data_IF_681308097232
#
_entry.id   IF_681308097232
#
_cell.length_a   1.000
_cell.length_b   1.000
_cell.length_c   1.000
_cell.angle_alpha   90.00
_cell.angle_beta   90.00
_cell.angle_gamma   90.00
#
_symmetry.space_group_name_H-M   'P 1'
#
loop_
_entity.id
_entity.type
_entity.pdbx_description
1 polymer ?
#
# COMPACT_ATOMS: atom_id res chain seq x y z
N UNK A 1 -23.95 11.15 8.60
CA UNK A 1 -22.85 10.77 8.94
C UNK A 1 -22.39 11.71 10.28
N UNK A 2 -23.38 12.58 11.00
CA UNK A 2 -23.32 13.22 12.29
C UNK A 2 -22.91 12.40 13.38
N UNK A 3 -23.44 10.87 12.92
CA UNK A 3 -22.69 9.76 14.36
C UNK A 3 -21.60 9.03 14.39
N UNK A 4 -20.75 9.60 12.87
CA UNK A 4 -19.36 9.23 12.77
C UNK A 4 -18.42 10.25 13.24
N UNK A 5 -18.84 11.54 13.52
CA UNK A 5 -18.21 12.50 14.09
C UNK A 5 -18.02 12.45 15.58
N UNK A 6 -19.11 12.01 15.97
CA UNK A 6 -18.99 11.62 17.48
C UNK A 6 -18.12 10.26 17.83
N UNK A 7 -18.23 9.14 17.40
CA UNK A 7 -17.28 8.26 16.93
C UNK A 7 -16.20 8.71 16.99
N UNK A 8 -15.32 9.51 16.34
CA UNK A 8 -14.01 10.00 16.34
C UNK A 8 -13.60 10.78 17.22
N UNK A 9 -14.46 11.26 18.46
CA UNK A 9 -13.59 12.60 19.55
C UNK A 9 -13.76 11.60 20.60
N UNK A 10 -14.08 10.13 20.60
CA UNK A 10 -14.09 9.35 22.04
C UNK A 10 -13.62 8.18 21.63
N UNK A 11 -13.31 7.26 20.71
CA UNK A 11 -12.39 5.95 20.33
C UNK A 11 -11.04 6.43 19.90
N UNK A 12 -10.60 5.11 20.14
CA UNK A 12 -9.53 5.66 19.25
C UNK A 12 -9.55 4.27 17.87
N UNK A 13 -9.77 5.51 16.74
CA UNK A 13 -9.75 4.51 15.41
C UNK A 13 -8.20 4.94 14.65
N UNK A 14 -7.88 3.78 13.76
CA UNK A 14 -7.09 3.18 13.37
C UNK A 14 -7.61 2.79 11.70
N UNK A 15 -6.81 3.47 10.90
CA UNK A 15 -6.93 2.85 9.41
C UNK A 15 -6.04 1.71 9.09
N UNK A 16 -6.65 0.32 8.53
CA UNK A 16 -5.81 -0.70 8.45
C UNK A 16 -4.44 -0.69 7.48
N UNK A 17 -3.34 -0.65 7.46
CA UNK A 17 -2.35 -0.45 6.51
C UNK A 17 -1.13 -1.67 7.01
N UNK A 18 -1.51 -2.79 6.97
CA UNK A 18 -0.56 -3.49 7.66
C UNK A 18 0.74 -4.04 7.23
N UNK A 19 0.78 -3.50 5.55
CA UNK A 19 2.36 -3.35 5.41
C UNK A 19 3.57 -2.83 6.51
N UNK A 20 2.77 -1.42 6.92
CA UNK A 20 4.08 -0.58 7.94
C UNK A 20 3.68 -1.25 9.41
N UNK A 21 3.61 -2.39 9.68
CA UNK A 21 3.53 -3.80 10.69
C UNK A 21 4.20 -4.78 10.30
N UNK A 22 4.86 -5.09 8.95
CA UNK A 22 5.83 -6.19 9.07
C UNK A 22 6.60 -6.11 9.50
N UNK A 23 7.65 -7.05 10.10
CA UNK A 23 8.96 -7.22 11.16
C UNK A 23 10.15 -6.74 9.69
N UNK A 24 9.64 -7.08 8.30
CA UNK A 24 10.72 -6.21 7.54
C UNK A 24 10.47 -5.19 7.25
N UNK A 25 9.53 -4.56 7.26
CA UNK A 25 9.28 -3.18 7.34
C UNK A 25 10.17 -2.20 8.23
N UNK A 26 9.53 -2.60 9.85
CA UNK A 26 10.21 -2.05 10.82
C UNK A 26 11.75 -2.28 10.88
N UNK A 27 12.02 -3.36 10.54
CA UNK A 27 13.67 -3.32 10.15
C UNK A 27 14.16 -3.06 8.82
N UNK A 28 13.47 -2.57 7.91
CA UNK A 28 13.86 -1.56 7.11
C UNK A 28 14.30 0.17 7.41
N UNK A 29 13.02 0.47 8.08
CA UNK A 29 13.29 1.69 9.03
C UNK A 29 14.10 1.99 9.88
N UNK A 30 14.23 0.89 10.47
CA UNK A 30 15.11 1.21 11.55
C UNK A 30 16.49 1.21 10.96
N UNK A 31 16.93 0.11 9.90
CA UNK A 31 18.37 0.81 9.08
C UNK A 31 18.52 2.03 8.21
N UNK A 32 17.35 2.48 7.50
CA UNK A 32 17.18 3.89 7.13
C UNK A 32 17.20 4.94 8.01
N UNK A 33 17.03 4.80 9.15
CA UNK A 33 17.44 6.06 10.51
C UNK A 33 18.50 5.40 11.24
N UNK A 34 19.41 4.82 11.03
CA UNK A 34 20.64 3.89 11.58
C UNK A 34 21.61 4.80 11.13
N UNK A 35 21.45 5.65 9.98
CA UNK A 35 22.82 6.54 9.38
C UNK A 35 22.47 6.87 8.10
N UNK A 36 23.11 8.39 8.20
CA UNK A 36 22.95 9.20 7.08
C UNK A 36 23.21 8.65 5.31
N UNK A 37 22.80 7.72 4.96
CA UNK A 37 22.88 6.87 3.71
C UNK A 37 22.03 7.52 2.98
N UNK A 38 22.03 8.51 1.95
CA UNK A 38 21.40 8.95 0.95
C UNK A 38 20.32 7.65 0.21
N UNK A 39 19.49 7.94 -0.15
CA UNK A 39 18.63 7.36 -0.87
C UNK A 39 19.14 8.08 -2.73
N UNK A 40 19.47 7.13 -3.60
CA UNK A 40 19.32 7.51 -4.91
C UNK A 40 17.99 7.40 -5.97
N UNK A 41 17.44 5.98 -5.47
CA UNK A 41 16.76 5.83 -6.16
C UNK A 41 15.54 4.94 -5.42
N UNK A 42 14.69 4.85 -6.00
CA UNK A 42 13.51 3.76 -5.07
C UNK A 42 12.58 3.12 -6.00
N UNK A 43 11.87 2.10 -6.12
CA UNK A 43 11.15 1.34 -6.94
C UNK A 43 10.15 0.62 -5.75
N UNK A 44 8.71 0.61 -6.02
CA UNK A 44 7.66 -0.05 -5.45
C UNK A 44 7.06 -0.12 -6.58
N UNK A 45 6.23 -2.12 -6.12
CA UNK A 45 4.84 -2.29 -7.48
C UNK A 45 4.50 -3.53 -6.44
N UNK A 46 3.49 -3.41 -6.69
CA UNK A 46 1.95 -3.86 -6.61
C UNK A 46 1.46 -5.01 -7.90
N UNK A 47 2.42 -5.72 -7.82
CA UNK A 47 1.63 -6.40 -9.26
C UNK A 47 1.24 -7.77 -8.87
N UNK A 48 -0.28 -7.67 -9.07
CA UNK A 48 -0.88 -9.20 -8.57
C UNK A 48 -1.72 -9.50 -9.40
N UNK A 49 -2.56 -10.96 -8.71
CA UNK A 49 -3.36 -11.51 -9.52
C UNK A 49 -4.69 -11.01 -7.95
N UNK A 50 -5.87 -10.99 -8.50
CA UNK A 50 -7.15 -11.37 -7.81
C UNK A 50 -6.86 -12.18 -6.54
N UNK A 51 -7.83 -12.08 -5.68
CA UNK A 51 -7.68 -13.03 -4.84
C UNK A 51 -8.37 -14.82 -4.76
N UNK A 52 -9.19 -14.67 -5.47
CA UNK A 52 -10.21 -15.61 -5.82
C UNK A 52 -9.20 -16.95 -5.96
N UNK A 53 -8.07 -16.59 -6.82
CA UNK A 53 -7.37 -18.21 -7.25
C UNK A 53 -6.34 -18.36 -6.30
N UNK A 54 -5.87 -17.25 -4.86
CA UNK A 54 -4.99 -17.45 -3.80
C UNK A 54 -6.56 -18.47 -2.62
N UNK A 55 -7.42 -17.87 -2.43
CA UNK A 55 -8.36 -18.20 -1.90
C UNK A 55 -9.22 -19.66 -1.94
N UNK A 56 -9.28 -20.17 -3.25
CA UNK A 56 -10.10 -20.79 -3.48
C UNK A 56 -8.91 -22.22 -3.57
N UNK A 57 -7.33 -22.22 -3.07
CA UNK A 57 -6.54 -23.28 -2.60
C UNK A 57 -6.76 -23.93 -0.69
N UNK A 58 -6.86 -22.35 -0.17
CA UNK A 58 -7.05 -22.81 1.10
C UNK A 58 -8.18 -22.99 1.95
N UNK A 59 -9.35 -22.49 1.43
CA UNK A 59 -10.48 -21.88 1.82
C UNK A 59 -11.78 -21.94 0.70
N UNK A 60 -12.63 -22.68 0.41
CA UNK A 60 -13.83 -21.75 -0.45
C UNK A 60 -14.44 -20.98 0.57
N UNK A 61 -14.86 -19.85 -0.34
CA UNK A 61 -15.22 -18.65 0.67
C UNK A 61 -17.01 -19.04 0.08
N UNK A 62 -17.42 -18.26 1.04
CA UNK A 62 -19.11 -18.79 1.20
C UNK A 62 -19.65 -17.48 0.44
N UNK A 63 -19.74 -18.09 -0.70
CA UNK A 63 -20.27 -17.02 -1.69
C UNK A 63 -21.61 -17.06 -1.31
N UNK A 64 -22.54 -15.94 -0.66
CA UNK A 64 -23.89 -15.59 -0.73
C UNK A 64 -24.35 -15.65 -1.54
N UNK A 65 -25.03 -16.10 -2.56
CA UNK A 65 -26.51 -16.21 -3.88
C UNK A 65 -27.74 -15.79 -3.25
N UNK A 66 -27.99 -14.97 -2.16
CA UNK A 66 -29.10 -14.36 -2.08
C UNK A 66 -28.96 -12.57 -1.90
N UNK A 67 -27.90 -12.37 -2.49
CA UNK A 67 -27.81 -10.48 -2.25
C UNK A 67 -28.51 -9.98 -3.15
N UNK A 68 -29.90 -9.21 -3.41
CA UNK A 68 -30.67 -8.85 -3.56
C UNK A 68 -30.02 -7.52 -5.16
N UNK A 69 -30.29 -7.49 -6.13
CA UNK A 69 -29.96 -7.12 -7.20
C UNK A 69 -29.64 -5.32 -7.07
N UNK A 70 -30.92 -5.28 -6.22
CA UNK A 70 -30.98 -3.66 -5.86
C UNK A 70 -30.16 -3.20 -4.80
N UNK A 71 -29.48 -4.15 -4.37
CA UNK A 71 -28.08 -4.23 -2.63
C UNK A 71 -27.24 -4.11 -3.86
N UNK A 72 -26.91 -4.53 -5.04
CA UNK A 72 -25.61 -4.69 -5.85
C UNK A 72 -25.55 -3.47 -6.82
N UNK A 73 -26.78 -2.81 -6.93
CA UNK A 73 -26.83 -1.88 -7.70
C UNK A 73 -26.32 -0.41 -6.79
N UNK A 74 -26.75 -0.57 -5.75
CA UNK A 74 -27.02 0.28 -4.26
C UNK A 74 -25.36 0.52 -4.42
N UNK A 75 -24.92 -0.63 -3.63
CA UNK A 75 -23.22 -0.41 -3.63
C UNK A 75 -22.48 0.34 -4.65
N UNK A 76 -22.70 -0.30 -6.28
CA UNK A 76 -21.95 0.65 -7.41
C UNK A 76 -22.56 2.08 -7.24
N UNK A 77 -24.15 2.46 -7.18
CA UNK A 77 -23.85 3.84 -6.93
C UNK A 77 -23.17 4.75 -5.96
N UNK A 78 -23.22 3.92 -5.02
CA UNK A 78 -22.58 4.45 -3.80
C UNK A 78 -21.19 4.74 -4.14
N UNK A 79 -20.42 3.40 -4.38
CA UNK A 79 -18.97 3.79 -5.04
C UNK A 79 -18.67 5.18 -6.11
N UNK A 80 -19.46 5.13 -6.86
CA UNK A 80 -19.51 5.99 -7.96
C UNK A 80 -19.86 7.11 -7.50
N UNK A 81 -20.30 7.52 -6.54
CA UNK A 81 -20.84 9.17 -5.50
C UNK A 81 -19.84 9.21 -4.90
N UNK A 82 -18.95 8.12 -4.68
CA UNK A 82 -17.99 8.52 -3.68
C UNK A 82 -16.45 9.07 -4.43
N UNK A 83 -16.20 7.82 -5.32
CA UNK A 83 -15.42 8.44 -6.08
C UNK A 83 -15.57 10.32 -6.61
N UNK A 84 -17.04 10.49 -7.30
CA UNK A 84 -16.86 11.48 -7.75
C UNK A 84 -16.88 12.74 -6.42
N UNK A 85 -16.82 12.47 -5.76
CA UNK A 85 -16.91 13.57 -4.47
C UNK A 85 -15.44 13.64 -4.64
N UNK A 86 -14.43 12.63 -4.42
CA UNK A 86 -13.19 12.59 -4.52
C UNK A 86 -12.35 13.35 -5.75
N UNK A 87 -13.35 13.28 -6.86
CA UNK A 87 -12.16 13.47 -8.00
C UNK A 87 -12.94 14.46 -8.79
N UNK A 88 -14.61 14.87 -8.79
CA UNK A 88 -15.09 15.77 -9.25
C UNK A 88 -15.75 14.66 -10.13
N UNK A 89 -16.89 15.25 -10.50
CA UNK A 89 -18.03 14.82 -11.65
C UNK A 89 -17.60 14.63 -13.26
N UNK A 90 -16.50 14.90 -13.34
CA UNK A 90 -16.07 15.47 -14.82
C UNK A 90 -14.63 14.59 -14.75
N UNK A 91 -14.44 13.61 -14.12
CA UNK A 91 -13.86 12.76 -13.84
C UNK A 91 -13.52 11.47 -15.26
N UNK A 92 -12.33 10.93 -15.86
CA UNK A 92 -12.60 9.95 -16.76
C UNK A 92 -12.88 8.92 -15.90
N UNK A 93 -13.40 8.10 -16.87
CA UNK A 93 -13.73 6.86 -16.51
C UNK A 93 -11.85 6.15 -15.96
N UNK A 94 -11.01 6.45 -17.10
CA UNK A 94 -9.32 6.03 -16.59
C UNK A 94 -9.16 5.94 -15.06
N UNK A 95 -9.32 7.50 -15.06
CA UNK A 95 -9.26 8.26 -13.28
C UNK A 95 -10.08 7.58 -12.10
N UNK A 96 -11.19 7.24 -12.77
CA UNK A 96 -11.71 6.23 -11.75
C UNK A 96 -11.54 4.78 -11.16
N UNK A 97 -11.25 4.18 -12.69
CA UNK A 97 -10.40 2.56 -12.50
C UNK A 97 -8.84 3.22 -11.04
N UNK A 98 -8.17 4.20 -12.02
CA UNK A 98 -7.15 4.10 -11.07
C UNK A 98 -7.25 4.75 -9.65
N UNK A 99 -8.33 5.52 -9.36
CA UNK A 99 -8.37 5.66 -8.27
C UNK A 99 -9.22 5.06 -7.18
N UNK A 100 -9.84 3.44 -7.67
CA UNK A 100 -10.50 2.60 -7.29
C UNK A 100 -9.06 1.80 -6.52
N UNK A 101 -7.93 1.57 -7.86
CA UNK A 101 -7.05 0.55 -7.98
C UNK A 101 -5.81 1.30 -6.43
N UNK A 102 -5.85 2.19 -6.26
CA UNK A 102 -4.79 3.21 -5.66
C UNK A 102 -5.40 3.36 -4.26
N UNK A 103 -6.90 3.63 -3.81
CA UNK A 103 -7.87 3.01 -2.24
C UNK A 103 -7.92 1.41 -2.49
N UNK A 104 -8.23 0.86 -3.04
CA UNK A 104 -8.16 -0.55 -2.76
C UNK A 104 -7.16 -1.50 -2.72
N UNK A 105 -6.02 -0.87 -3.70
CA UNK A 105 -4.80 -1.64 -3.14
C UNK A 105 -3.42 -1.10 -2.60
N UNK A 106 -3.24 0.11 -4.26
CA UNK A 106 -2.06 0.90 -3.86
C UNK A 106 -1.79 1.67 -2.61
N UNK A 107 -3.05 1.78 -1.89
CA UNK A 107 -2.76 2.58 -0.70
C UNK A 107 -1.78 1.70 0.68
N UNK A 108 -2.16 0.75 0.73
CA UNK A 108 -0.65 -0.71 1.41
C UNK A 108 0.42 -0.59 1.31
N UNK A 109 1.18 0.01 -0.44
CA UNK A 109 2.59 0.34 -0.47
C UNK A 109 2.78 2.07 -0.29
N UNK A 110 1.59 2.52 -1.01
CA UNK A 110 2.04 3.96 -0.88
C UNK A 110 2.11 4.33 0.54
N UNK A 111 1.12 4.23 1.81
CA UNK A 111 1.18 4.22 2.96
C UNK A 111 2.47 3.98 3.73
N UNK A 112 2.89 2.98 3.12
CA UNK A 112 4.21 1.93 3.64
C UNK A 112 5.23 3.29 3.03
N UNK A 113 5.30 3.48 2.03
CA UNK A 113 6.29 4.30 1.23
C UNK A 113 6.36 5.79 2.29
N UNK A 114 5.44 6.31 2.64
CA UNK A 114 5.54 7.79 2.91
C UNK A 114 5.90 7.59 4.32
N UNK A 115 5.78 6.36 5.28
CA UNK A 115 6.33 6.39 6.24
C UNK A 115 7.52 6.04 6.43
N UNK A 116 8.34 5.51 5.38
CA UNK A 116 9.79 5.56 4.98
C UNK A 116 10.39 6.69 4.88
N UNK A 117 9.73 7.50 4.00
CA UNK A 117 10.86 8.53 3.18
C UNK A 117 10.10 9.80 2.98
N UNK A 118 8.31 9.88 3.84
CA UNK A 118 7.68 10.89 3.51
C UNK A 118 6.89 10.82 1.97
N UNK A 119 5.80 12.15 1.34
CA UNK A 119 5.70 12.47 0.54
C UNK A 119 6.17 12.91 -0.95
N UNK A 120 6.22 12.10 -1.93
CA UNK A 120 7.03 13.22 -3.07
C UNK A 120 6.92 14.89 -3.32
N UNK A 121 7.69 14.87 -3.59
CA UNK A 121 7.68 16.61 -3.66
C UNK A 121 6.79 16.83 -5.25
N UNK A 122 6.90 16.30 -6.15
CA UNK A 122 6.07 16.10 -7.25
C UNK A 122 5.50 14.64 -7.71
N UNK A 123 4.35 14.89 -8.65
CA UNK A 123 4.09 13.34 -9.45
C UNK A 123 4.41 13.69 -10.92
N UNK A 124 6.23 13.08 -11.47
CA UNK A 124 6.56 13.78 -12.70
C UNK A 124 5.09 13.47 -13.77
N UNK A 125 4.92 11.89 -13.74
CA UNK A 125 4.19 11.41 -14.63
C UNK A 125 3.15 10.07 -14.22
N UNK A 126 2.34 10.10 -14.74
CA UNK A 126 1.23 8.90 -14.90
C UNK A 126 0.99 8.03 -16.26
N UNK A 127 1.11 7.03 -15.89
CA UNK A 127 0.88 6.44 -17.43
C UNK A 127 -0.34 4.86 -17.10
N UNK A 128 -1.20 5.35 -17.87
CA UNK A 128 -2.27 4.04 -17.54
C UNK A 128 -2.44 3.22 -19.12
N UNK A 129 -2.90 2.23 -18.95
CA UNK A 129 -3.64 1.10 -19.91
C UNK A 129 -4.60 0.13 -19.20
N UNK A 130 -5.73 1.00 -19.07
CA UNK A 130 -6.89 -0.13 -17.88
C UNK A 130 -6.17 -0.26 -16.66
N UNK A 131 -6.00 -1.04 -16.48
CA UNK A 131 -5.27 -1.59 -15.03
C UNK A 131 -4.16 -1.71 -14.57
N UNK A 132 -3.67 -1.23 -15.54
CA UNK A 132 -2.44 -1.17 -15.61
C UNK A 132 -1.50 -0.09 -15.78
N UNK A 133 -0.93 0.60 -14.45
CA UNK A 133 -0.30 2.07 -13.92
C UNK A 133 0.65 2.22 -13.63
N UNK A 134 1.78 3.24 -14.60
CA UNK A 134 3.17 3.07 -13.38
C UNK A 134 3.16 5.06 -12.97
N UNK A 135 3.46 4.85 -12.18
CA UNK A 135 3.77 6.74 -11.46
C UNK A 135 5.53 6.93 -11.49
N UNK A 136 5.58 7.79 -12.04
CA UNK A 136 7.36 8.27 -11.49
C UNK A 136 7.03 9.48 -10.41
N UNK A 137 7.92 9.71 -9.24
CA UNK A 137 7.74 10.22 -8.21
C UNK A 137 9.43 10.92 -8.04
N UNK A 138 8.85 12.40 -8.13
CA UNK A 138 10.54 13.25 -7.44
C UNK A 138 9.89 13.67 -6.12
N UNK A 139 11.32 12.91 -5.62
CA UNK A 139 11.56 13.47 -3.93
C UNK A 139 12.34 14.39 -4.17
N UNK A 140 12.84 15.01 -2.97
CA UNK A 140 14.26 16.20 -2.99
C UNK A 140 15.37 15.64 -3.50
N UNK A 141 15.96 14.57 -3.72
CA UNK A 141 17.30 13.82 -3.87
C UNK A 141 16.91 12.44 -4.66
N UNK A 142 15.92 12.30 -5.30
CA UNK A 142 15.86 10.74 -5.65
C UNK A 142 14.77 11.10 -6.34
N UNK A 143 14.61 9.78 -7.41
CA UNK A 143 13.44 9.61 -8.05
C UNK A 143 12.94 8.33 -8.13
N UNK A 144 11.49 7.76 -7.69
CA UNK A 144 10.74 6.61 -7.27
C UNK A 144 9.93 6.51 -8.39
N UNK A 145 9.65 5.25 -8.40
CA UNK A 145 8.71 4.51 -9.64
C UNK A 145 7.97 3.41 -9.24
N UNK A 146 6.19 3.72 -9.10
CA UNK A 146 5.63 2.42 -8.54
C UNK A 146 4.79 1.98 -9.77
N UNK A 147 5.09 0.99 -9.74
CA UNK A 147 4.12 -0.12 -10.65
C UNK A 147 2.79 -0.92 -10.55
N UNK A 148 1.45 -0.51 -10.28
CA UNK A 148 0.24 -1.12 -9.88
C UNK A 148 -0.49 -1.67 -11.60
N UNK A 149 -0.66 -2.97 -10.91
CA UNK A 149 -1.28 -3.91 -12.08
C UNK A 149 -1.81 -4.82 -11.57
N UNK A 150 -3.18 -4.69 -12.22
CA UNK A 150 -3.98 -6.20 -11.23
C UNK A 150 -3.57 -6.94 -12.98
N UNK A 151 -2.97 -8.17 -12.24
CA UNK A 151 -2.62 -9.10 -13.57
C UNK A 151 -3.58 -10.32 -13.36
N UNK A 152 -4.43 -10.59 -14.26
CA UNK A 152 -5.58 -11.94 -13.96
C UNK A 152 -4.83 -12.75 -14.49
N UNK A 153 -3.62 -13.11 -15.50
CA UNK A 153 -3.51 -14.62 -16.26
C UNK A 153 -2.61 -14.89 -15.37
N UNK A 154 -1.39 -14.06 -14.13
CA UNK A 154 -0.48 -14.58 -13.83
C UNK A 154 -0.76 -14.68 -12.58
N UNK A 155 -0.05 -16.20 -12.15
CA UNK A 155 -0.81 -16.87 -10.80
C UNK A 155 0.73 -16.52 -10.09
N UNK A 156 1.45 -15.73 -9.90
CA UNK A 156 2.05 -14.94 -9.25
C UNK A 156 1.67 -13.86 -8.53
N UNK A 157 2.07 -13.18 -7.67
CA UNK A 157 2.18 -11.97 -6.62
C UNK A 157 3.41 -11.42 -6.38
N UNK A 158 3.54 -10.47 -6.88
CA UNK A 158 5.30 -9.84 -7.23
C UNK A 158 4.37 -8.08 -6.13
N UNK A 159 4.74 -8.02 -4.98
CA UNK A 159 4.45 -6.59 -4.21
C UNK A 159 6.07 -6.89 -3.41
N UNK A 160 6.99 -5.34 -3.42
CA UNK A 160 7.89 -5.20 -3.01
C UNK A 160 8.25 -3.36 -3.19
N UNK A 161 9.06 -3.06 -1.68
CA UNK A 161 9.48 -1.76 -1.63
C UNK A 161 11.45 -2.27 -1.77
N UNK A 162 11.69 -1.43 -3.14
CA UNK A 162 13.38 -1.42 -3.19
C UNK A 162 13.83 -0.29 -2.94
N UNK A 163 15.15 -0.15 -2.13
CA UNK A 163 15.73 0.83 -1.53
C UNK A 163 17.29 0.93 -2.16
N UNK A 164 17.36 1.61 -3.41
CA UNK A 164 18.98 1.92 -3.31
C UNK A 164 19.63 3.26 -3.07
N UNK A 165 20.77 2.34 -2.22
CA UNK A 165 22.03 3.82 -1.94
C UNK A 165 22.74 3.22 -2.59
N UNK A 166 23.88 4.51 -2.35
CA UNK A 166 25.34 4.36 -2.80
C UNK A 166 26.09 2.59 -2.82
N UNK A 167 26.05 1.97 -1.60
CA UNK A 167 26.48 1.03 -1.32
C UNK A 167 25.53 -0.34 -0.92
N UNK A 168 24.15 0.12 -0.74
CA UNK A 168 23.43 -0.74 -0.19
C UNK A 168 22.02 -1.45 -0.78
N UNK A 169 21.71 -1.91 -1.13
CA UNK A 169 20.31 -2.41 -1.45
C UNK A 169 19.19 -2.82 -0.52
N UNK A 170 18.33 -2.57 -0.31
CA UNK A 170 16.84 -3.05 0.51
C UNK A 170 16.09 -3.13 -0.06
N UNK A 171 15.44 -4.25 0.02
CA UNK A 171 14.34 -5.13 -0.51
C UNK A 171 13.53 -6.02 0.05
N UNK A 172 12.20 -5.32 0.76
CA UNK A 172 11.04 -6.09 1.53
C UNK A 172 9.82 -6.12 0.23
N UNK A 173 9.87 -7.94 0.53
CA UNK A 173 9.22 -8.72 -0.30
C UNK A 173 7.86 -8.89 0.53
N UNK A 174 6.38 -8.36 -0.28
CA UNK A 174 5.49 -9.04 0.16
C UNK A 174 4.69 -9.95 -0.28
N UNK A 175 4.13 -10.90 0.71
CA UNK A 175 3.66 -12.07 0.23
C UNK A 175 1.51 -11.98 -0.10
N UNK A 176 1.05 -12.61 -0.75
CA UNK A 176 -0.53 -12.42 -0.78
C UNK A 176 -0.61 -12.22 0.48
N UNK A 177 -1.50 -11.30 0.78
CA UNK A 177 -2.98 -11.40 2.49
C UNK A 177 -3.83 -12.25 2.31
N UNK A 178 -4.18 -12.79 0.63
CA UNK A 178 -4.96 -13.80 0.89
C UNK A 178 -4.76 -15.76 1.66
N UNK A 179 -3.61 -15.55 1.57
CA UNK A 179 -3.21 -16.91 2.50
C UNK A 179 -2.37 -16.35 3.71
N UNK A 180 -2.78 -16.72 5.11
CA UNK A 180 -2.41 -16.48 6.21
C UNK A 180 -0.99 -17.00 6.74
N UNK A 181 0.01 -16.69 6.89
CA UNK A 181 1.72 -16.90 7.71
C UNK A 181 2.33 -17.27 6.64
N UNK A 182 2.38 -16.44 5.14
CA UNK A 182 2.96 -16.29 4.24
C UNK A 182 4.05 -14.93 4.54
N UNK A 183 5.67 -16.11 4.23
CA UNK A 183 6.58 -15.46 4.93
C UNK A 183 6.89 -14.03 4.47
N UNK A 184 6.82 -13.05 5.41
CA UNK A 184 7.82 -11.82 4.78
C UNK A 184 9.21 -11.68 5.29
N UNK A 185 10.17 -11.28 4.24
CA UNK A 185 11.57 -11.17 3.74
C UNK A 185 11.85 -9.95 3.53
N UNK A 186 13.32 -9.56 4.36
CA UNK A 186 13.79 -7.90 4.00
C UNK A 186 14.99 -8.68 3.54
N UNK A 187 15.91 -8.36 2.61
CA UNK A 187 16.92 -8.58 2.04
C UNK A 187 17.90 -7.19 2.05
N UNK A 188 19.31 -7.28 2.69
CA UNK A 188 19.76 -6.06 2.63
C UNK A 188 21.21 -6.37 1.67
N UNK A 189 21.40 -5.97 0.74
CA UNK A 189 22.81 -6.24 -0.33
C UNK A 189 23.77 -5.06 0.39
N UNK A 190 24.67 -5.11 0.70
CA UNK A 190 25.97 -3.98 0.96
C UNK A 190 26.89 -4.51 -0.29
N UNK A 191 27.97 -3.90 -0.61
CA UNK A 191 28.55 -3.88 -1.56
C UNK A 191 30.29 -2.92 -1.26
N UNK A 192 31.28 -3.51 -1.14
CA UNK A 192 32.40 -3.03 -1.39
C UNK A 192 33.21 -2.85 -3.08
N UNK A 193 34.30 -2.53 -3.05
CA UNK A 193 35.21 -2.32 -4.25
C UNK A 193 34.80 -4.08 -4.82
N UNK A 194 35.59 -4.68 -4.02
CA UNK A 194 35.57 -6.48 -4.66
C UNK A 194 34.42 -7.48 -3.75
N UNK A 195 33.90 -7.54 -2.82
CA UNK A 195 32.73 -7.96 -2.35
C UNK A 195 31.65 -7.67 -2.10
N UNK A 196 30.70 -8.57 -2.22
CA UNK A 196 29.35 -8.36 -2.15
C UNK A 196 28.66 -9.16 -0.52
N UNK A 197 28.08 -8.56 0.67
CA UNK A 197 27.44 -9.20 1.35
C UNK A 197 26.07 -8.98 1.34
N UNK A 198 25.31 -9.86 1.23
CA UNK A 198 23.47 -10.47 1.54
C UNK A 198 23.03 -10.68 2.96
N UNK A 199 22.20 -9.90 3.45
CA UNK A 199 21.94 -10.17 4.58
C UNK A 199 20.25 -10.27 4.56
N UNK A 200 19.58 -11.63 4.49
CA UNK A 200 17.99 -11.91 4.87
C UNK A 200 17.76 -12.28 6.15
N UNK A 201 16.61 -11.00 6.43
CA UNK A 201 16.32 -10.67 7.37
C UNK A 201 14.68 -11.90 7.20
N UNK A 202 14.80 -12.53 8.23
CA UNK A 202 13.49 -14.17 8.24
C UNK A 202 13.86 -15.29 7.19
N UNK A 203 13.20 -15.92 7.36
CA UNK A 203 11.32 -15.72 6.91
C UNK A 203 10.46 -15.43 8.28
N UNK A 204 9.90 -14.34 8.51
CA UNK A 204 9.26 -13.89 9.74
C UNK A 204 7.77 -14.23 9.33
N UNK A 205 6.91 -15.78 10.06
CA UNK A 205 5.75 -16.23 9.49
C UNK A 205 4.58 -15.73 10.22
N UNK A 206 5.20 -14.43 11.60
CA UNK A 206 4.15 -13.36 12.09
C UNK A 206 3.73 -12.68 11.09
N UNK A 207 2.24 -12.83 10.82
CA UNK A 207 1.31 -11.87 10.49
C UNK A 207 1.61 -10.54 10.72
N UNK A 208 1.58 -9.70 9.36
CA UNK A 208 1.73 -7.85 9.93
C UNK A 208 0.11 -7.77 10.33
N UNK A 209 -0.83 -8.41 9.54
CA UNK A 209 -2.28 -7.87 10.15
C UNK A 209 -2.20 -8.75 12.12
N UNK A 210 -1.45 -9.53 12.57
CA UNK A 210 -1.77 -9.96 13.77
C UNK A 210 -0.93 -8.77 14.31
N UNK A 211 0.57 -8.15 14.29
CA UNK A 211 0.73 -7.37 14.65
C UNK A 211 0.22 -5.76 14.82
N UNK A 212 -0.54 -5.98 13.27
CA UNK A 212 -1.67 -4.60 13.26
C UNK A 212 -2.62 -4.15 14.94
N UNK A 213 -3.04 -5.79 14.76
CA UNK A 213 -4.04 -6.02 15.18
C UNK A 213 -3.68 -5.83 17.24
N UNK A 214 -2.43 -6.26 17.34
CA UNK A 214 -2.11 -5.99 18.50
C UNK A 214 -1.27 -4.74 18.76
N UNK A 215 -1.01 -3.97 17.72
CA UNK A 215 -0.57 -2.39 18.08
C UNK A 215 -1.80 -1.70 18.05
N UNK A 216 -3.00 -1.98 17.88
CA UNK A 216 -4.07 -1.27 18.01
C UNK A 216 -4.73 -1.42 18.99
N UNK A 217 -4.86 -2.80 19.88
CA UNK A 217 -5.00 -3.04 21.10
C UNK A 217 -4.00 -2.50 21.99
N UNK A 218 -2.99 -2.66 21.85
CA UNK A 218 -1.91 -1.44 22.50
C UNK A 218 -2.33 -0.21 22.69
N UNK A 219 -2.82 0.36 21.68
CA UNK A 219 -3.05 1.99 21.36
C UNK A 219 -4.41 2.22 22.45
N UNK A 220 -5.20 1.27 22.47
CA UNK A 220 -6.26 1.58 23.20
C UNK A 220 -6.20 0.95 24.50
N UNK A 221 -5.61 -0.19 24.88
CA UNK A 221 -5.44 0.28 26.68
C UNK A 221 -4.18 1.28 27.18
N UNK A 222 -3.38 1.56 26.36
CA UNK A 222 -2.47 2.89 26.64
C UNK A 222 -3.11 4.46 26.39
N UNK A 223 -3.92 4.61 25.73
CA UNK A 223 -4.96 5.32 25.53
C UNK A 223 -3.94 6.37 24.80
N UNK A 224 -3.24 5.52 23.65
CA UNK A 224 -2.47 6.27 22.50
C UNK A 224 -3.22 6.57 21.34
N UNK A 225 -2.65 7.53 20.41
CA UNK A 225 -3.01 7.48 19.44
C UNK A 225 -2.76 6.38 18.05
N UNK A 226 -2.71 5.81 17.45
CA UNK A 226 -2.53 5.35 16.46
C UNK A 226 -1.63 6.30 15.24
N UNK A 227 -0.62 5.37 14.73
CA UNK A 227 0.47 6.12 13.66
C UNK A 227 -0.49 6.02 12.32
N UNK A 228 -1.74 5.36 12.41
CA UNK A 228 -2.29 5.18 11.04
C UNK A 228 -3.69 5.66 11.42
N UNK A 229 -4.01 6.72 12.13
CA UNK A 229 -5.30 7.37 12.29
C UNK A 229 -5.90 8.07 10.92
N UNK A 230 -6.99 8.40 10.90
CA UNK A 230 -7.57 9.15 10.05
C UNK A 230 -6.75 10.63 9.34
N UNK A 231 -6.37 11.66 9.78
CA UNK A 231 -5.70 11.81 9.84
C UNK A 231 -4.29 11.75 8.85
N UNK A 232 -3.77 10.56 9.31
CA UNK A 232 -2.75 10.13 8.45
C UNK A 232 -3.08 9.49 6.92
N UNK A 233 -4.32 8.67 7.02
CA UNK A 233 -4.84 8.05 5.66
C UNK A 233 -5.21 9.63 4.94
N UNK A 234 -6.00 10.08 5.35
CA UNK A 234 -5.92 12.02 4.62
C UNK A 234 -4.72 12.59 3.39
N UNK A 235 -3.77 12.20 4.24
CA UNK A 235 -2.54 12.74 3.01
C UNK A 235 -2.43 11.41 2.06
N UNK A 236 -2.67 10.35 2.39
CA UNK A 236 -2.85 9.28 1.18
C UNK A 236 -3.74 9.37 0.04
N UNK A 237 -5.20 9.78 0.35
CA UNK A 237 -6.31 10.22 -0.54
C UNK A 237 -6.17 11.55 -1.26
N UNK A 238 -5.08 12.52 -0.51
CA UNK A 238 -5.04 13.44 -1.05
C UNK A 238 -3.90 13.01 -2.28
N UNK A 239 -2.99 12.18 -2.05
CA UNK A 239 -1.70 12.01 -3.17
C UNK A 239 -2.51 10.98 -4.12
N UNK A 240 -3.32 10.20 -3.90
CA UNK A 240 -4.40 9.60 -4.87
C UNK A 240 -4.74 10.33 -5.90
N UNK A 241 -5.65 11.50 -5.17
CA UNK A 241 -6.39 12.15 -5.77
C UNK A 241 -5.53 13.23 -6.59
N UNK A 242 -4.26 13.42 -6.36
CA UNK A 242 -3.14 14.44 -7.07
C UNK A 242 -2.69 13.49 -7.99
N UNK A 243 -2.27 11.92 -8.26
CA UNK A 243 -2.21 10.75 -8.73
C UNK A 243 -2.94 10.90 -10.28
N UNK A 244 -4.19 11.00 -9.96
CA UNK A 244 -5.57 10.71 -10.69
C UNK A 244 -5.27 12.12 -11.93
N UNK A 245 -5.39 13.06 -11.34
CA UNK A 245 -5.06 14.58 -11.67
C UNK A 245 -4.33 14.75 -13.05
N UNK A 246 -3.24 14.08 -12.77
CA UNK A 246 -1.61 13.65 -13.57
C UNK A 246 -2.28 13.01 -14.64
N UNK A 247 -3.47 12.37 -14.77
CA UNK A 247 -3.98 11.27 -15.89
C UNK A 247 -4.00 12.52 -16.80
N UNK A 248 -3.26 11.80 -18.33
CA UNK A 248 -4.02 12.67 -19.57
C UNK A 248 -4.60 11.61 -20.60
N UNK A 249 -5.30 12.34 -21.21
CA UNK A 249 -6.44 11.64 -21.80
C UNK A 249 -5.36 11.58 -22.93
#
# INVERSE_FOLDING_TARGET
>A
LVGSEMCIRDRVCMVGYMRRYGNGFLKCKELLQADDRKIEYMRFRDIILEGDFFMGQTRLPYLSSDIPQSAKEESGRLRREQVGRALGEGCTEQQRITYVMLTGLGCHTLAAVRELVGLPVEIESVSVQGEHVVIVFRYEDFLAVYEIVNDQDVVQFDAAIEIYQHDRRMKIKYETPYLRYQPQTFEVIESTKNDTKTTLYGPDYRDAFENEVKYYHDCIVNGTKPKSDFSDAMADLKLFRDICMKIKE
#
